data_IF_131959928069
#
_entry.id   IF_131959928069
#
_cell.length_a   1.000
_cell.length_b   1.000
_cell.length_c   1.000
_cell.angle_alpha   90.00
_cell.angle_beta   90.00
_cell.angle_gamma   90.00
#
_symmetry.space_group_name_H-M   'P 1'
#
loop_
_entity.id
_entity.type
_entity.pdbx_description
1 polymer ?
#
# COMPACT_ATOMS: atom_id res chain seq x y z
N UNK A 1 -26.75 -26.67 -66.09
CA UNK A 1 -27.45 -25.67 -65.64
C UNK A 1 -28.40 -25.75 -64.99
N UNK A 2 -29.11 -27.17 -64.41
CA UNK A 2 -30.00 -26.44 -63.36
C UNK A 2 -30.07 -26.77 -61.89
N UNK A 3 -29.39 -27.89 -61.74
CA UNK A 3 -28.78 -28.68 -61.24
C UNK A 3 -27.57 -27.46 -60.12
N UNK A 4 -26.69 -26.18 -60.79
CA UNK A 4 -25.62 -24.96 -60.31
C UNK A 4 -26.86 -24.04 -59.70
N UNK A 5 -27.88 -23.88 -60.23
CA UNK A 5 -28.79 -22.68 -59.69
C UNK A 5 -29.82 -23.38 -58.29
N UNK A 6 -29.57 -25.04 -58.56
CA UNK A 6 -30.20 -24.91 -56.92
C UNK A 6 -29.95 -25.34 -55.74
N UNK A 7 -28.53 -25.79 -55.99
CA UNK A 7 -27.37 -25.28 -55.20
C UNK A 7 -26.85 -23.65 -54.45
N UNK A 8 -26.53 -22.78 -55.33
CA UNK A 8 -26.91 -21.31 -55.37
C UNK A 8 -28.42 -20.89 -54.15
N UNK A 9 -29.21 -21.51 -55.03
CA UNK A 9 -30.29 -20.93 -53.87
C UNK A 9 -30.42 -21.32 -52.48
N UNK A 10 -30.37 -22.94 -52.52
CA UNK A 10 -29.73 -23.54 -51.13
C UNK A 10 -28.47 -23.07 -50.60
N UNK A 11 -27.54 -22.46 -51.13
CA UNK A 11 -26.18 -21.50 -49.90
C UNK A 11 -26.68 -20.27 -49.80
N UNK A 12 -27.52 -19.53 -50.42
CA UNK A 12 -28.27 -18.45 -50.57
C UNK A 12 -29.25 -18.45 -49.08
N UNK A 13 -29.79 -19.51 -49.07
CA UNK A 13 -30.98 -19.96 -48.01
C UNK A 13 -29.87 -20.01 -46.72
N UNK A 14 -29.38 -20.93 -46.50
CA UNK A 14 -28.26 -21.31 -45.08
C UNK A 14 -27.55 -19.78 -44.62
N UNK A 15 -27.27 -19.04 -46.25
CA UNK A 15 -26.90 -17.42 -45.81
C UNK A 15 -27.79 -16.82 -45.24
N UNK A 16 -29.16 -16.91 -45.33
CA UNK A 16 -29.76 -16.22 -45.14
C UNK A 16 -30.33 -16.24 -43.23
N UNK A 17 -29.87 -17.51 -43.22
CA UNK A 17 -30.23 -18.53 -42.11
C UNK A 17 -29.51 -18.41 -40.91
N UNK A 18 -28.51 -17.77 -41.53
CA UNK A 18 -27.27 -17.77 -40.31
C UNK A 18 -26.81 -15.93 -40.47
N UNK A 19 -27.46 -15.16 -40.69
CA UNK A 19 -28.35 -13.42 -41.18
C UNK A 19 -29.46 -13.72 -40.13
N UNK A 20 -30.07 -14.20 -39.76
CA UNK A 20 -31.26 -14.38 -38.98
C UNK A 20 -31.15 -14.85 -37.58
N UNK A 21 -29.93 -15.70 -37.11
CA UNK A 21 -29.67 -15.60 -35.97
C UNK A 21 -29.01 -14.31 -34.88
N UNK A 22 -30.60 -13.38 -34.65
CA UNK A 22 -30.23 -12.65 -34.08
C UNK A 22 -30.05 -12.89 -32.39
N UNK A 23 -29.20 -12.64 -31.72
CA UNK A 23 -29.03 -12.98 -30.64
C UNK A 23 -30.07 -12.60 -29.65
N UNK A 24 -30.29 -12.93 -28.98
CA UNK A 24 -31.42 -12.21 -27.80
C UNK A 24 -31.18 -11.12 -27.19
N UNK A 25 -32.24 -9.99 -27.12
CA UNK A 25 -31.07 -8.45 -26.93
C UNK A 25 -31.65 -8.84 -25.15
N UNK A 26 -30.85 -8.81 -24.77
CA UNK A 26 -30.72 -8.57 -22.98
C UNK A 26 -31.35 -6.97 -23.01
N UNK A 27 -32.39 -7.30 -22.26
CA UNK A 27 -33.12 -6.00 -22.09
C UNK A 27 -31.94 -5.03 -20.88
N UNK A 28 -31.10 -4.46 -20.50
CA UNK A 28 -30.41 -3.83 -20.09
C UNK A 28 -31.38 -2.54 -19.79
N UNK A 29 -31.77 -2.01 -18.81
CA UNK A 29 -32.89 -1.21 -18.34
C UNK A 29 -31.75 0.24 -17.90
N UNK A 30 -31.03 0.77 -18.59
CA UNK A 30 -30.21 1.91 -18.56
C UNK A 30 -30.11 3.13 -17.39
N UNK A 31 -31.47 2.73 -17.11
CA UNK A 31 -31.54 4.10 -15.44
C UNK A 31 -31.10 3.48 -14.30
N UNK A 32 -30.44 2.32 -14.20
CA UNK A 32 -30.34 1.65 -12.45
C UNK A 32 -29.10 2.12 -12.88
N UNK A 33 -27.80 2.21 -13.79
CA UNK A 33 -26.54 2.01 -13.79
C UNK A 33 -25.53 3.10 -13.09
N UNK A 34 -25.24 2.88 -11.70
CA UNK A 34 -23.96 3.70 -11.16
C UNK A 34 -23.36 3.73 -12.04
N UNK A 35 -22.67 4.13 -12.79
CA UNK A 35 -21.12 4.22 -12.87
C UNK A 35 -20.11 4.61 -12.36
N UNK A 36 -19.48 3.35 -11.65
CA UNK A 36 -18.60 3.84 -10.91
C UNK A 36 -17.55 4.28 -11.27
N UNK A 37 -16.85 5.78 -10.86
CA UNK A 37 -15.73 5.84 -10.88
C UNK A 37 -14.82 4.95 -11.00
N UNK A 38 -14.50 4.01 -11.86
CA UNK A 38 -13.55 3.37 -11.84
C UNK A 38 -12.33 4.39 -12.05
N UNK A 39 -11.22 4.93 -11.07
CA UNK A 39 -10.41 4.87 -11.25
C UNK A 39 -9.36 4.23 -11.86
N UNK A 40 -8.87 3.91 -13.08
CA UNK A 40 -7.88 3.05 -13.64
C UNK A 40 -6.32 3.24 -13.02
N UNK A 41 -6.88 2.35 -11.60
CA UNK A 41 -5.37 1.95 -10.94
C UNK A 41 -4.59 0.65 -12.52
N UNK A 42 -3.40 1.07 -12.33
CA UNK A 42 -2.58 0.03 -12.84
C UNK A 42 -2.90 -1.03 -12.57
N UNK A 43 -1.72 -2.66 -13.15
CA UNK A 43 -2.23 -3.57 -12.78
C UNK A 43 -2.48 -4.51 -11.27
N UNK A 44 -2.50 -5.22 -11.08
CA UNK A 44 -3.04 -5.61 -9.36
C UNK A 44 -2.20 -5.57 -8.40
N UNK A 45 -2.37 -4.26 -7.80
CA UNK A 45 -0.81 -4.30 -6.41
C UNK A 45 -0.87 -5.23 -5.32
N UNK A 46 0.02 -5.53 -5.99
CA UNK A 46 0.60 -6.88 -4.90
C UNK A 46 0.58 -6.90 -3.49
N UNK A 47 0.15 -5.52 -3.18
CA UNK A 47 0.50 -5.15 -1.75
C UNK A 47 2.23 -4.58 -1.19
N UNK A 48 2.77 -5.38 -1.75
CA UNK A 48 4.09 -4.50 -1.64
C UNK A 48 4.38 -3.21 -2.66
N UNK A 49 5.07 -2.30 -1.71
CA UNK A 49 5.80 -1.17 -1.66
C UNK A 49 6.63 -1.10 -2.87
N UNK A 50 7.11 -2.43 -3.47
CA UNK A 50 8.19 -2.35 -4.49
C UNK A 50 7.42 -3.57 -5.65
N UNK A 51 6.34 -3.72 -5.97
CA UNK A 51 5.62 -4.18 -6.58
C UNK A 51 5.92 -3.87 -7.88
N UNK A 52 6.13 -2.88 -7.98
CA UNK A 52 6.11 -1.96 -9.50
C UNK A 52 8.10 -2.35 -9.78
N UNK A 53 8.72 -2.09 -8.71
CA UNK A 53 9.86 -2.90 -9.41
C UNK A 53 10.06 -4.29 -9.99
N UNK A 54 9.16 -5.31 -8.74
CA UNK A 54 9.04 -6.46 -8.89
C UNK A 54 8.81 -7.36 -10.49
N UNK A 55 7.33 -6.32 -10.63
CA UNK A 55 6.96 -6.61 -12.25
C UNK A 55 7.61 -6.13 -13.21
N UNK A 56 8.19 -4.95 -13.03
CA UNK A 56 9.15 -4.15 -14.00
C UNK A 56 10.65 -5.41 -14.53
N UNK A 57 10.85 -5.92 -13.76
CA UNK A 57 12.27 -6.99 -13.46
C UNK A 57 11.58 -8.01 -14.12
N UNK A 58 10.49 -8.77 -13.68
CA UNK A 58 9.76 -10.03 -14.32
C UNK A 58 9.23 -9.83 -15.93
N UNK A 59 9.37 -8.84 -16.40
CA UNK A 59 8.53 -8.22 -18.11
C UNK A 59 9.59 -8.37 -18.59
N UNK A 60 10.79 -7.69 -17.61
CA UNK A 60 12.30 -7.51 -18.90
C UNK A 60 12.98 -9.11 -18.92
N UNK A 61 12.77 -10.07 -17.80
CA UNK A 61 13.30 -11.57 -18.11
C UNK A 61 12.29 -12.10 -18.35
N UNK A 62 11.01 -11.67 -18.90
CA UNK A 62 10.41 -13.11 -19.85
C UNK A 62 11.14 -12.72 -21.26
N UNK A 63 11.38 -11.80 -21.83
CA UNK A 63 11.49 -10.74 -23.04
C UNK A 63 12.73 -11.62 -23.65
N UNK A 64 13.63 -12.59 -22.13
CA UNK A 64 14.30 -13.50 -23.35
C UNK A 64 13.96 -14.61 -23.07
N UNK A 65 13.98 -15.74 -24.19
CA UNK A 65 13.42 -16.68 -24.53
C UNK A 65 13.90 -17.96 -23.68
N UNK A 66 15.45 -17.68 -23.28
CA UNK A 66 15.69 -18.68 -22.89
C UNK A 66 15.43 -18.54 -20.81
N UNK A 67 15.22 -17.87 -20.50
CA UNK A 67 14.80 -17.50 -19.46
C UNK A 67 12.90 -17.61 -18.91
N UNK A 68 12.63 -17.06 -19.57
CA UNK A 68 11.36 -17.68 -20.04
C UNK A 68 10.67 -19.28 -19.89
N UNK A 69 11.33 -19.85 -20.59
CA UNK A 69 11.44 -21.15 -20.78
C UNK A 69 11.69 -21.78 -19.40
N UNK A 70 12.88 -21.26 -18.39
CA UNK A 70 12.96 -21.62 -17.38
C UNK A 70 12.11 -21.50 -16.59
N UNK A 71 11.77 -20.15 -16.02
CA UNK A 71 11.05 -19.33 -15.61
C UNK A 71 9.40 -20.44 -15.18
N UNK A 72 8.70 -21.08 -16.96
CA UNK A 72 7.66 -21.49 -16.84
C UNK A 72 8.07 -23.17 -16.62
N UNK A 73 8.97 -23.51 -16.65
CA UNK A 73 9.40 -25.23 -16.17
C UNK A 73 9.71 -25.56 -15.10
N UNK A 74 10.01 -24.09 -14.03
CA UNK A 74 10.57 -24.51 -12.13
C UNK A 74 9.57 -24.74 -11.53
N UNK A 75 9.45 -25.64 -10.58
CA UNK A 75 8.92 -25.36 -9.74
C UNK A 75 8.94 -24.08 -8.44
N UNK A 76 7.49 -23.93 -7.99
CA UNK A 76 7.85 -22.74 -7.52
C UNK A 76 8.82 -22.70 -6.06
N UNK A 77 8.78 -24.02 -5.65
CA UNK A 77 9.99 -24.47 -4.41
C UNK A 77 11.60 -24.69 -4.81
N UNK A 78 11.66 -24.49 -6.01
CA UNK A 78 12.70 -24.31 -6.80
C UNK A 78 13.41 -22.64 -6.81
N UNK A 79 12.22 -21.79 -7.26
CA UNK A 79 12.60 -21.14 -7.48
C UNK A 79 12.95 -19.99 -6.10
N UNK A 80 12.20 -20.42 -5.06
CA UNK A 80 12.42 -20.25 -3.95
C UNK A 80 13.83 -20.53 -3.05
N UNK A 81 14.29 -21.77 -3.36
CA UNK A 81 15.56 -22.18 -3.38
C UNK A 81 17.14 -20.81 -4.04
N UNK A 82 16.12 -20.62 -4.87
CA UNK A 82 16.84 -19.54 -6.14
C UNK A 82 17.97 -20.34 -7.25
N UNK A 83 17.58 -21.11 -7.16
CA UNK A 83 17.97 -21.70 -8.48
C UNK A 83 17.68 -20.91 -9.43
N UNK A 84 16.43 -20.48 -10.15
CA UNK A 84 16.38 -19.55 -11.05
C UNK A 84 17.18 -18.16 -10.91
N UNK A 85 17.79 -17.70 -9.79
CA UNK A 85 18.64 -17.01 -9.89
C UNK A 85 19.73 -16.90 -10.33
N UNK A 86 20.24 -18.13 -10.31
CA UNK A 86 21.40 -18.73 -11.40
C UNK A 86 21.28 -18.34 -12.92
N UNK A 87 20.13 -18.98 -13.10
CA UNK A 87 20.03 -18.61 -14.84
C UNK A 87 20.13 -17.78 -15.40
N UNK A 88 20.32 -16.19 -14.27
CA UNK A 88 20.63 -14.65 -14.63
C UNK A 88 21.84 -14.69 -15.68
N UNK A 89 22.90 -15.05 -14.99
CA UNK A 89 24.39 -15.66 -16.09
C UNK A 89 24.17 -15.71 -17.64
N UNK A 90 23.30 -16.63 -17.99
CA UNK A 90 22.60 -16.94 -19.09
C UNK A 90 22.32 -15.65 -20.20
N UNK A 91 21.18 -14.88 -19.70
CA UNK A 91 20.61 -13.59 -19.84
C UNK A 91 21.11 -13.04 -20.64
N UNK A 92 20.73 -12.52 -21.56
CA UNK A 92 20.97 -11.54 -23.24
C UNK A 92 21.28 -10.07 -22.20
N UNK A 93 22.86 -9.34 -23.34
CA UNK A 93 23.33 -8.25 -22.49
C UNK A 93 22.29 -7.31 -22.51
N UNK A 94 21.21 -7.34 -23.64
CA UNK A 94 20.13 -5.97 -23.14
C UNK A 94 19.61 -5.89 -22.22
N UNK A 95 18.83 -7.33 -21.69
CA UNK A 95 17.91 -7.77 -20.63
C UNK A 95 18.75 -7.11 -19.24
N UNK A 96 20.48 -7.45 -18.94
CA UNK A 96 21.59 -7.18 -18.25
C UNK A 96 21.49 -5.79 -17.90
N UNK A 97 21.79 -4.59 -19.55
CA UNK A 97 21.33 -4.12 -19.27
C UNK A 97 21.03 -2.90 -18.83
N UNK A 98 19.46 -3.25 -19.17
CA UNK A 98 18.10 -2.75 -18.81
C UNK A 98 17.81 -2.86 -16.92
N UNK A 99 17.80 -4.37 -16.42
CA UNK A 99 18.04 -5.01 -15.03
C UNK A 99 18.93 -3.46 -14.41
N UNK A 100 20.17 -3.39 -14.42
CA UNK A 100 21.06 -2.37 -14.02
C UNK A 100 20.47 -1.08 -14.31
N UNK A 101 19.57 -0.91 -14.68
CA UNK A 101 19.00 0.48 -14.95
C UNK A 101 17.75 0.65 -14.07
N UNK A 102 17.27 -0.52 -14.51
CA UNK A 102 15.70 -0.49 -12.92
C UNK A 102 16.63 -1.31 -11.76
N UNK A 103 17.13 -1.34 -11.10
CA UNK A 103 18.33 -1.14 -10.21
C UNK A 103 17.88 0.14 -9.71
N UNK A 104 19.42 1.24 -10.63
CA UNK A 104 19.34 2.06 -9.95
C UNK A 104 18.34 3.08 -9.76
N UNK A 105 17.46 2.72 -10.78
CA UNK A 105 16.15 3.61 -10.69
C UNK A 105 15.72 3.56 -9.41
N UNK A 106 15.39 1.98 -8.95
CA UNK A 106 14.34 2.03 -7.75
C UNK A 106 15.70 2.55 -6.56
N UNK A 107 16.41 2.54 -6.28
CA UNK A 107 17.67 2.98 -5.01
C UNK A 107 17.50 4.25 -5.31
N UNK A 108 17.05 5.18 -6.33
CA UNK A 108 16.73 7.00 -6.45
C UNK A 108 15.74 6.92 -5.78
N UNK A 109 14.67 6.14 -5.78
CA UNK A 109 12.84 6.42 -5.49
C UNK A 109 13.45 6.35 -4.09
N UNK A 110 14.21 5.05 -3.85
CA UNK A 110 14.23 4.90 -2.08
C UNK A 110 15.44 5.88 -1.39
N UNK A 111 16.18 6.55 -2.40
CA UNK A 111 16.35 7.82 -1.92
C UNK A 111 15.75 8.83 -1.55
N UNK A 112 15.30 9.33 -2.76
CA UNK A 112 14.11 10.46 -2.36
C UNK A 112 13.13 10.27 -1.36
N UNK A 113 12.56 9.02 -0.69
CA UNK A 113 11.51 9.04 0.06
C UNK A 113 12.99 9.14 1.34
N UNK A 114 13.62 8.58 1.47
CA UNK A 114 14.59 8.78 3.14
C UNK A 114 14.78 10.10 3.15
N UNK A 115 15.16 11.21 1.73
CA UNK A 115 14.99 12.43 2.21
C UNK A 115 13.64 13.08 2.44
N UNK A 116 12.62 12.31 1.85
CA UNK A 116 11.27 13.07 1.69
C UNK A 116 10.84 13.38 3.56
N UNK A 117 11.54 11.96 4.02
CA UNK A 117 11.24 11.73 5.72
C UNK A 117 12.21 12.79 6.31
N UNK A 118 13.57 12.50 5.53
CA UNK A 118 15.27 13.38 6.93
C UNK A 118 13.92 14.92 6.72
N UNK A 119 13.59 15.34 5.77
CA UNK A 119 12.87 17.04 5.80
C UNK A 119 11.85 17.11 6.38
N UNK A 120 11.56 15.71 7.04
CA UNK A 120 10.20 16.15 7.76
C UNK A 120 10.45 16.06 9.40
N UNK A 121 12.00 15.54 9.87
CA UNK A 121 12.14 14.72 11.02
C UNK A 121 13.29 15.60 11.29
N UNK A 122 13.89 16.45 10.60
CA UNK A 122 15.14 17.20 11.23
C UNK A 122 16.22 16.29 11.78
N UNK A 123 16.55 15.47 11.71
CA UNK A 123 17.69 14.47 12.56
C UNK A 123 18.65 13.87 11.62
N UNK A 124 20.02 14.46 11.18
CA UNK A 124 21.09 13.83 10.47
C UNK A 124 21.61 12.47 10.61
N UNK A 125 20.41 11.50 9.43
CA UNK A 125 20.56 10.14 9.60
C UNK A 125 21.53 9.78 8.48
N UNK A 126 22.14 9.03 9.13
CA UNK A 126 22.70 7.91 7.62
C UNK A 126 22.02 7.20 6.31
N UNK A 127 22.41 8.09 5.19
CA UNK A 127 21.32 7.79 4.38
C UNK A 127 21.77 6.24 4.02
N UNK A 128 23.14 5.41 4.48
CA UNK A 128 23.45 4.26 3.84
C UNK A 128 22.74 3.11 4.63
N UNK A 129 22.70 3.90 5.89
CA UNK A 129 21.73 2.91 7.37
C UNK A 129 20.66 2.71 7.27
N UNK A 130 19.68 3.48 6.41
CA UNK A 130 18.20 3.13 6.34
C UNK A 130 18.32 2.37 4.94
N UNK A 131 19.03 2.44 4.18
CA UNK A 131 19.00 1.28 2.80
C UNK A 131 19.35 0.22 3.06
N UNK A 132 19.70 -0.18 4.69
CA UNK A 132 19.59 -1.95 4.64
C UNK A 132 17.82 -2.01 5.25
N UNK A 133 17.53 -1.03 5.27
CA UNK A 133 16.31 -1.45 5.79
C UNK A 133 15.33 -2.12 4.19
N UNK A 134 15.83 -1.95 3.42
CA UNK A 134 15.20 -2.59 2.42
C UNK A 134 15.90 -4.20 1.95
N UNK A 135 15.46 -4.91 2.50
CA UNK A 135 16.07 -6.45 2.25
C UNK A 135 16.38 -6.84 1.17
N UNK A 136 15.19 -6.66 0.06
CA UNK A 136 14.98 -7.15 -1.41
C UNK A 136 16.28 -6.48 -2.14
N UNK A 137 16.94 -5.81 -1.87
CA UNK A 137 18.11 -5.14 -2.87
C UNK A 137 19.00 -5.28 -2.19
N UNK A 138 20.54 -5.37 -2.93
CA UNK A 138 21.89 -5.43 -2.77
C UNK A 138 22.53 -3.88 -2.64
N UNK A 139 22.29 -3.13 -0.97
CA UNK A 139 22.64 -1.75 -1.04
C UNK A 139 23.86 -1.68 -1.06
N UNK A 140 24.98 -2.82 -1.22
CA UNK A 140 26.40 -3.09 -1.00
C UNK A 140 27.06 -2.05 -2.75
N UNK A 141 26.22 -2.83 -3.25
CA UNK A 141 26.25 -2.43 -4.91
C UNK A 141 24.94 -1.82 -5.68
N UNK A 142 24.71 -0.76 -5.69
CA UNK A 142 23.45 -0.05 -6.12
C UNK A 142 23.75 0.38 -7.73
N UNK A 143 24.49 -0.42 -8.26
CA UNK A 143 24.83 0.01 -9.52
C UNK A 143 24.82 -1.22 -10.66
N UNK A 144 24.90 -2.40 -10.53
CA UNK A 144 25.05 -3.47 -11.25
C UNK A 144 23.72 -4.85 -10.76
N UNK A 145 22.91 -5.08 -11.61
CA UNK A 145 21.85 -6.13 -10.70
C UNK A 145 22.70 -7.12 -11.35
N UNK A 146 22.88 -8.35 -9.40
CA UNK A 146 23.40 -9.78 -9.96
C UNK A 146 22.70 -10.48 -9.45
N UNK A 147 23.13 -11.82 -9.27
CA UNK A 147 22.68 -13.45 -9.50
C UNK A 147 22.06 -12.59 -8.11
N UNK A 148 22.84 -12.32 -6.99
CA UNK A 148 22.10 -11.97 -5.12
C UNK A 148 20.95 -11.15 -5.38
N UNK A 149 20.59 -10.19 -5.74
CA UNK A 149 19.89 -8.93 -6.05
C UNK A 149 18.63 -10.08 -6.78
N UNK A 150 18.68 -10.48 -7.58
CA UNK A 150 17.60 -11.44 -7.63
C UNK A 150 16.60 -12.34 -6.63
N UNK A 151 18.18 -12.94 -6.38
CA UNK A 151 17.74 -14.26 -4.71
C UNK A 151 16.87 -13.12 -4.55
N UNK A 152 17.54 -12.22 -3.65
CA UNK A 152 16.69 -11.24 -2.59
C UNK A 152 15.46 -11.18 -3.62
N UNK A 153 14.89 -10.27 -4.18
CA UNK A 153 14.27 -9.92 -4.07
C UNK A 153 12.79 -10.55 -4.75
N UNK A 154 13.18 -11.95 -5.06
CA UNK A 154 12.44 -13.26 -5.18
C UNK A 154 12.26 -13.90 -3.60
N UNK A 155 13.03 -13.63 -2.82
CA UNK A 155 13.25 -13.99 -1.61
C UNK A 155 12.30 -13.55 -0.77
N UNK A 156 12.48 -11.83 -0.49
CA UNK A 156 11.79 -10.84 0.01
C UNK A 156 10.52 -11.11 -0.59
N UNK A 157 10.07 -11.21 -1.76
CA UNK A 157 8.63 -10.93 -2.58
C UNK A 157 8.31 -12.16 -1.63
N UNK A 158 8.56 -13.29 -1.82
CA UNK A 158 7.52 -14.55 -1.20
C UNK A 158 7.31 -14.69 0.13
N UNK A 159 8.53 -13.96 1.10
CA UNK A 159 8.36 -13.56 2.67
C UNK A 159 7.35 -12.54 2.41
N UNK A 160 7.34 -11.62 2.26
CA UNK A 160 6.36 -10.64 2.37
C UNK A 160 4.96 -10.98 1.44
N UNK A 161 4.71 -11.60 0.63
CA UNK A 161 3.34 -11.82 0.08
C UNK A 161 3.18 -12.85 1.21
N UNK A 162 3.91 -14.24 1.34
CA UNK A 162 3.52 -15.18 2.24
C UNK A 162 2.81 -14.29 3.60
N UNK A 163 3.92 -13.69 4.31
CA UNK A 163 3.30 -12.99 5.52
C UNK A 163 2.13 -11.34 5.59
N UNK A 164 2.30 -11.11 4.40
CA UNK A 164 1.54 -9.77 3.82
C UNK A 164 0.47 -9.74 5.21
N UNK A 165 -0.59 -10.75 5.07
CA UNK A 165 -1.88 -10.74 5.56
C UNK A 165 -1.60 -10.67 6.56
N UNK A 166 -0.95 -11.80 7.59
CA UNK A 166 -0.56 -11.68 8.94
C UNK A 166 0.31 -10.25 9.22
N UNK A 167 0.85 -9.78 8.62
CA UNK A 167 1.54 -8.53 9.19
C UNK A 167 0.52 -7.11 9.09
N UNK A 168 -0.38 -7.25 8.44
CA UNK A 168 -1.15 -6.48 8.29
C UNK A 168 -2.70 -7.31 9.14
N UNK A 169 -2.96 -8.33 9.51
CA UNK A 169 -3.68 -8.37 10.85
C UNK A 169 -3.09 -7.95 12.13
N UNK A 170 -1.67 -8.31 12.02
CA UNK A 170 -0.88 -7.49 13.93
C UNK A 170 -0.84 -6.15 13.45
N UNK A 171 -0.66 -5.05 12.70
CA UNK A 171 -0.71 -3.57 12.58
C UNK A 171 -2.32 -3.18 12.90
N UNK A 172 -3.58 -4.17 12.00
CA UNK A 172 -4.79 -3.41 12.55
C UNK A 172 -4.88 -4.07 14.01
N UNK A 173 -4.36 -5.28 14.46
CA UNK A 173 -4.97 -5.61 15.60
C UNK A 173 -4.16 -4.28 16.95
N UNK A 174 -2.84 -3.72 16.13
CA UNK A 174 -2.39 -3.13 17.13
C UNK A 174 -2.97 -1.46 17.05
N UNK A 175 -3.68 -1.01 15.98
CA UNK A 175 -4.69 -0.23 15.90
C UNK A 175 -5.78 -0.10 16.99
N UNK A 176 -6.31 -1.01 16.96
CA UNK A 176 -7.58 -1.37 17.79
C UNK A 176 -7.13 -1.38 19.38
N UNK A 177 -5.80 -1.81 19.36
CA UNK A 177 -5.41 -1.40 20.97
C UNK A 177 -5.14 -0.27 20.75
N UNK A 178 -4.66 0.70 20.26
CA UNK A 178 -4.38 1.89 20.32
C UNK A 178 -5.38 2.69 20.86
N UNK A 179 -6.09 2.76 20.19
CA UNK A 179 -7.79 3.36 19.56
C UNK A 179 -8.46 2.88 21.27
N UNK A 180 -8.37 2.21 21.88
CA UNK A 180 -9.01 1.67 23.11
C UNK A 180 -8.15 1.70 24.24
N UNK A 181 -7.01 2.11 24.02
CA UNK A 181 -5.93 2.68 25.33
C UNK A 181 -6.59 4.10 24.78
N UNK A 182 -6.49 5.05 23.88
CA UNK A 182 -6.46 6.34 24.17
C UNK A 182 -7.66 6.69 24.25
N UNK A 183 -9.20 6.08 24.31
CA UNK A 183 -10.38 5.97 24.54
C UNK A 183 -10.15 5.72 26.77
N UNK A 184 -9.40 4.87 26.66
CA UNK A 184 -9.29 4.80 28.12
C UNK A 184 -8.85 5.55 29.07
N UNK A 185 -7.40 6.50 28.42
CA UNK A 185 -7.08 7.37 29.06
C UNK A 185 -7.60 8.68 29.13
N UNK A 186 -8.51 9.03 27.88
CA UNK A 186 -9.15 9.75 27.87
C UNK A 186 -10.44 10.27 28.58
N UNK A 187 -11.30 9.08 29.19
CA UNK A 187 -12.30 8.88 30.39
C UNK A 187 -11.31 8.79 31.70
N UNK A 188 -9.81 8.48 32.08
CA UNK A 188 -9.90 8.11 33.40
C UNK A 188 -8.95 10.49 33.78
N UNK A 189 -9.34 11.28 32.31
CA UNK A 189 -8.87 12.92 32.31
C UNK A 189 -10.04 13.31 32.73
N UNK A 190 -11.22 12.81 32.60
CA UNK A 190 -12.91 13.11 32.76
C UNK A 190 -13.53 12.86 34.10
N UNK A 191 -14.34 13.95 34.50
CA UNK A 191 -14.84 13.80 35.91
C UNK A 191 -16.38 12.69 36.06
N UNK A 192 -16.63 12.31 37.29
CA UNK A 192 -17.71 11.24 37.15
C UNK A 192 -19.10 11.43 36.10
N UNK A 193 -19.59 12.87 36.17
CA UNK A 193 -20.39 12.98 35.32
C UNK A 193 -20.43 13.08 33.62
N UNK A 194 -18.93 13.34 33.57
CA UNK A 194 -18.30 13.49 31.96
C UNK A 194 -18.25 12.14 31.65
N UNK A 195 -17.29 11.05 32.33
CA UNK A 195 -17.34 9.86 31.79
C UNK A 195 -18.40 9.01 31.35
N UNK A 196 -19.69 9.28 32.41
CA UNK A 196 -20.92 8.73 32.22
C UNK A 196 -21.33 8.86 30.72
N UNK A 197 -21.76 10.26 30.62
CA UNK A 197 -22.16 10.52 29.02
C UNK A 197 -21.54 10.21 27.74
N UNK A 198 -19.76 10.28 27.75
CA UNK A 198 -19.27 9.84 26.85
C UNK A 198 -19.07 8.10 26.73
N UNK A 199 -19.38 7.10 27.99
CA UNK A 199 -19.99 6.18 27.75
C UNK A 199 -21.12 5.89 27.40
N UNK A 200 -22.22 6.47 27.66
CA UNK A 200 -23.73 6.34 27.19
C UNK A 200 -23.31 6.60 25.92
N UNK A 201 -22.43 7.67 24.67
CA UNK A 201 -22.63 8.71 23.77
C UNK A 201 -21.85 7.14 22.96
N UNK A 202 -20.57 7.01 23.62
CA UNK A 202 -19.71 5.38 23.12
C UNK A 202 -20.73 4.18 22.18
N UNK A 203 -21.94 4.15 23.37
CA UNK A 203 -22.59 2.68 23.67
C UNK A 203 -23.65 3.20 22.58
N UNK A 204 -23.97 4.48 22.21
CA UNK A 204 -25.04 5.14 21.16
C UNK A 204 -24.61 5.08 19.85
N UNK A 205 -23.04 5.15 19.60
CA UNK A 205 -22.89 4.68 18.37
C UNK A 205 -22.08 3.49 17.64
N UNK A 206 -21.96 2.78 18.96
CA UNK A 206 -21.65 1.12 18.60
C UNK A 206 -22.48 0.59 17.98
N UNK A 207 -24.16 0.86 18.76
CA UNK A 207 -25.60 0.38 18.36
C UNK A 207 -25.74 1.02 17.00
N UNK A 208 -25.66 2.45 16.90
CA UNK A 208 -25.79 2.74 15.29
C UNK A 208 -24.74 2.14 14.60
N UNK A 209 -24.08 1.72 14.46
CA UNK A 209 -22.83 1.31 13.66
C UNK A 209 -23.43 -0.27 13.34
N UNK A 210 -23.85 -0.63 14.54
CA UNK A 210 -24.54 -2.35 14.39
C UNK A 210 -26.16 -2.70 13.79
N UNK A 211 -26.55 -1.29 13.59
CA UNK A 211 -28.13 -1.40 12.87
C UNK A 211 -27.75 -0.85 11.33
N UNK A 212 -26.94 -2.24 10.58
CA UNK A 212 -26.92 -2.32 9.53
C UNK A 212 -27.70 -3.28 8.55
N UNK A 213 -27.83 -2.71 7.16
CA UNK A 213 -28.54 -3.92 6.19
C UNK A 213 -27.44 -4.87 6.51
N UNK A 214 -28.53 -6.42 6.19
CA UNK A 214 -27.70 -7.59 6.37
C UNK A 214 -26.77 -7.92 5.21
N UNK A 215 -25.41 -8.01 5.79
CA UNK A 215 -24.19 -8.19 4.57
C UNK A 215 -24.12 -9.61 3.66
N UNK A 216 -24.00 -9.68 2.72
CA UNK A 216 -24.06 -11.35 1.78
C UNK A 216 -22.20 -11.45 2.11
N UNK A 217 -22.14 -13.02 2.43
CA UNK A 217 -20.80 -13.46 2.62
C UNK A 217 -20.05 -13.18 1.49
N UNK A 218 -18.76 -13.24 1.48
CA UNK A 218 -18.46 -12.35 0.48
C UNK A 218 -17.99 -14.05 -0.41
N UNK A 219 -18.03 -13.44 -1.58
CA UNK A 219 -17.95 -15.18 -2.76
C UNK A 219 -19.41 -15.41 -3.17
N UNK A 220 -20.35 -15.54 -2.46
CA UNK A 220 -21.65 -15.82 -2.17
C UNK A 220 -22.23 -15.48 -3.30
N UNK A 221 -23.55 -16.49 -3.47
CA UNK A 221 -24.08 -16.06 -5.09
C UNK A 221 -24.95 -15.50 -4.93
N UNK A 222 -25.83 -14.56 -3.39
CA UNK A 222 -26.75 -13.79 -3.09
C UNK A 222 -25.58 -12.54 -3.44
N UNK A 223 -24.28 -12.59 -3.19
CA UNK A 223 -23.55 -11.11 -3.29
C UNK A 223 -23.47 -10.92 -4.91
N UNK A 224 -23.54 -12.27 -5.76
CA UNK A 224 -22.71 -11.95 -6.74
C UNK A 224 -24.02 -12.18 -7.60
N UNK A 225 -25.25 -11.92 -7.39
CA UNK A 225 -26.73 -11.65 -8.21
C UNK A 225 -26.89 -10.48 -7.75
N UNK A 226 -26.88 -9.76 -6.73
CA UNK A 226 -26.69 -8.29 -5.46
C UNK A 226 -26.08 -7.38 -6.90
N UNK A 227 -24.58 -8.15 -6.99
CA UNK A 227 -23.38 -7.25 -8.16
C UNK A 227 -24.31 -7.28 -9.39
N UNK A 228 -24.87 -8.22 -9.88
CA UNK A 228 -25.24 -8.48 -11.44
C UNK A 228 -26.44 -7.54 -11.83
N UNK A 229 -27.53 -7.43 -10.86
CA UNK A 229 -28.83 -6.73 -10.54
C UNK A 229 -28.34 -5.11 -10.77
N UNK A 230 -27.51 -5.15 -9.47
CA UNK A 230 -27.23 -3.30 -9.32
C UNK A 230 -26.15 -3.02 -10.08
N UNK A 231 -25.38 -3.10 -10.50
CA UNK A 231 -24.34 -2.76 -11.42
C UNK A 231 -23.99 -3.19 -12.57
N UNK A 232 -24.70 -4.49 -12.86
CA UNK A 232 -24.16 -4.66 -14.10
C UNK A 232 -25.70 -4.06 -14.88
N UNK A 233 -27.22 -4.04 -14.03
CA UNK A 233 -28.64 -4.12 -14.51
C UNK A 233 -29.16 -5.02 -15.76
N UNK A 234 -28.79 -6.38 -14.67
CA UNK A 234 -29.40 -7.42 -15.83
C UNK A 234 -29.64 -8.29 -14.90
N UNK A 235 -31.02 -9.05 -14.88
CA UNK A 235 -32.17 -9.39 -14.27
C UNK A 235 -31.58 -11.23 -13.38
N UNK A 236 -31.58 -10.77 -12.35
CA UNK A 236 -31.08 -11.37 -10.85
C UNK A 236 -31.22 -13.14 -11.03
N UNK A 237 -32.41 -13.87 -12.05
CA UNK A 237 -33.03 -15.21 -12.54
C UNK A 237 -32.06 -15.15 -13.59
N UNK A 238 -31.52 -14.53 -14.41
CA UNK A 238 -30.60 -15.04 -15.74
C UNK A 238 -29.33 -14.77 -15.35
N UNK A 239 -28.96 -15.14 -13.73
CA UNK A 239 -27.59 -15.40 -13.46
C UNK A 239 -27.05 -16.11 -13.86
N UNK A 240 -25.45 -16.28 -14.80
CA UNK A 240 -24.95 -17.41 -14.92
C UNK A 240 -23.40 -16.76 -14.47
N UNK A 241 -22.86 -17.46 -13.76
CA UNK A 241 -21.29 -17.57 -12.67
C UNK A 241 -20.35 -16.87 -13.99
N UNK A 242 -20.39 -17.98 -15.18
CA UNK A 242 -19.74 -17.99 -16.27
C UNK A 242 -19.71 -16.53 -16.97
N UNK A 243 -21.05 -16.06 -17.38
CA UNK A 243 -21.27 -14.94 -17.69
C UNK A 243 -20.69 -13.57 -17.31
N UNK A 244 -20.97 -13.93 -15.75
CA UNK A 244 -20.26 -13.29 -15.10
C UNK A 244 -19.01 -12.88 -14.96
N UNK A 245 -18.18 -14.16 -14.20
CA UNK A 245 -16.94 -14.14 -15.09
C UNK A 245 -16.18 -13.59 -15.68
N UNK A 246 -17.25 -13.59 -17.13
CA UNK A 246 -16.18 -12.81 -18.59
C UNK A 246 -16.70 -11.86 -18.51
N UNK A 247 -17.89 -11.28 -18.24
CA UNK A 247 -18.54 -9.74 -17.77
C UNK A 247 -17.47 -8.96 -17.18
N UNK A 248 -17.10 -9.22 -16.17
CA UNK A 248 -15.86 -8.92 -15.34
C UNK A 248 -14.28 -9.15 -15.43
N UNK A 249 -14.13 -10.39 -16.39
CA UNK A 249 -12.87 -10.71 -16.51
C UNK A 249 -12.04 -10.45 -17.85
N UNK A 250 -11.81 -9.25 -18.15
CA UNK A 250 -11.21 -9.19 -19.58
C UNK A 250 -9.75 -9.37 -19.53
N UNK A 251 -9.81 -10.34 -20.25
CA UNK A 251 -8.03 -10.32 -20.62
C UNK A 251 -7.41 -11.54 -19.18
N UNK A 252 -8.66 -12.06 -19.33
CA UNK A 252 -7.35 -13.65 -18.59
C UNK A 252 -6.67 -13.53 -17.20
N UNK A 253 -6.54 -12.14 -16.65
CA UNK A 253 -5.78 -11.79 -15.49
C UNK A 253 -6.28 -11.16 -14.45
N UNK A 254 -8.03 -10.54 -14.77
CA UNK A 254 -8.81 -9.54 -14.02
C UNK A 254 -9.66 -9.56 -13.64
N UNK A 255 -10.05 -11.21 -13.02
CA UNK A 255 -11.22 -11.05 -12.15
C UNK A 255 -11.21 -10.53 -10.76
N UNK A 256 -9.86 -10.43 -10.30
CA UNK A 256 -9.43 -10.46 -8.75
C UNK A 256 -9.94 -9.04 -8.74
N UNK A 257 -9.43 -7.93 -9.53
CA UNK A 257 -9.57 -6.59 -9.80
C UNK A 257 -11.17 -6.01 -8.86
N UNK A 258 -11.78 -6.68 -10.05
CA UNK A 258 -13.42 -6.54 -9.78
C UNK A 258 -13.98 -7.23 -8.92
N UNK A 259 -13.56 -8.00 -8.70
CA UNK A 259 -14.19 -8.60 -7.08
C UNK A 259 -13.78 -8.05 -5.80
N UNK A 260 -12.58 -7.42 -6.10
CA UNK A 260 -11.85 -6.45 -4.82
C UNK A 260 -12.48 -5.79 -4.74
N UNK A 261 -12.57 -4.74 -5.70
CA UNK A 261 -12.63 -3.70 -5.81
C UNK A 261 -14.12 -2.97 -5.76
N UNK A 262 -15.25 -3.60 -6.76
CA UNK A 262 -16.44 -3.10 -7.03
C UNK A 262 -17.14 -4.26 -5.98
N UNK A 263 -17.19 -5.26 -5.95
CA UNK A 263 -18.27 -6.70 -5.19
C UNK A 263 -18.22 -6.54 -3.77
N UNK A 264 -16.90 -6.30 -3.17
CA UNK A 264 -16.91 -6.09 -1.96
C UNK A 264 -17.29 -4.62 -1.77
N UNK A 265 -16.57 -3.49 -2.41
CA UNK A 265 -16.93 -2.26 -1.64
C UNK A 265 -18.26 -2.12 -1.55
N UNK A 266 -19.38 -2.87 -2.66
CA UNK A 266 -20.29 -2.48 -2.83
C UNK A 266 -21.08 -3.28 -1.49
N UNK A 267 -20.71 -4.29 -0.86
CA UNK A 267 -21.41 -4.34 0.49
C UNK A 267 -20.76 -4.24 1.55
N UNK A 268 -19.74 -3.37 1.47
CA UNK A 268 -19.08 -2.11 2.57
C UNK A 268 -19.60 -0.96 2.57
N UNK A 269 -19.94 -0.51 1.75
CA UNK A 269 -20.64 0.80 1.06
C UNK A 269 -22.42 0.50 2.23
N UNK A 270 -22.69 -0.34 2.77
CA UNK A 270 -23.81 -0.72 3.36
C UNK A 270 -23.73 -0.56 5.21
N UNK A 271 -22.52 -0.45 5.61
CA UNK A 271 -21.91 -0.56 6.85
C UNK A 271 -21.63 0.29 7.07
N UNK A 272 -20.28 1.26 6.12
CA UNK A 272 -19.93 2.43 6.22
C UNK A 272 -20.34 3.38 5.57
N UNK A 273 -20.28 4.54 6.24
CA UNK A 273 -20.12 5.71 5.59
C UNK A 273 -19.27 6.86 5.81
N UNK A 274 -18.41 7.15 5.12
CA UNK A 274 -17.38 8.33 5.68
C UNK A 274 -17.71 10.00 6.49
N UNK A 275 -19.43 9.98 6.06
CA UNK A 275 -19.47 11.17 6.75
C UNK A 275 -20.00 10.63 8.35
N UNK A 276 -20.51 9.42 8.26
CA UNK A 276 -20.73 9.45 9.63
C UNK A 276 -19.64 9.77 10.68
N UNK A 277 -19.80 9.65 11.80
CA UNK A 277 -18.57 9.36 12.91
C UNK A 277 -18.41 7.98 13.64
N UNK A 278 -19.25 7.47 13.62
CA UNK A 278 -19.12 6.07 13.96
C UNK A 278 -18.56 4.93 13.48
N UNK A 279 -18.26 5.50 12.48
CA UNK A 279 -17.54 4.42 11.02
C UNK A 279 -16.70 4.96 10.56
N UNK A 280 -15.52 3.96 11.08
CA UNK A 280 -14.13 4.03 11.22
C UNK A 280 -13.83 3.43 9.80
N UNK A 281 -13.14 4.35 8.83
CA UNK A 281 -12.52 4.00 7.45
C UNK A 281 -11.57 3.18 7.53
N UNK A 282 -10.71 2.77 8.52
CA UNK A 282 -9.79 1.78 8.52
C UNK A 282 -10.37 0.73 9.02
N UNK A 283 -11.48 0.49 10.21
CA UNK A 283 -12.00 -0.79 9.67
C UNK A 283 -12.53 -1.07 8.91
N UNK A 284 -13.29 -0.54 7.83
CA UNK A 284 -14.00 -0.60 6.33
C UNK A 284 -12.78 -1.30 5.63
N UNK A 285 -11.63 -0.72 5.79
CA UNK A 285 -10.29 -1.43 4.72
C UNK A 285 -9.73 -2.72 5.35
N UNK A 286 -9.88 -2.42 6.36
CA UNK A 286 -9.33 -4.16 6.75
C UNK A 286 -10.69 -5.46 6.67
N UNK A 287 -12.14 -4.72 7.19
CA UNK A 287 -13.37 -5.63 6.59
C UNK A 287 -13.14 -5.80 5.06
N UNK A 288 -12.95 -4.97 4.33
CA UNK A 288 -12.24 -5.23 2.54
C UNK A 288 -11.55 -6.46 2.65
N UNK A 289 -10.08 -6.14 3.38
CA UNK A 289 -9.02 -7.31 3.05
C UNK A 289 -9.68 -8.73 3.81
N UNK A 290 -10.35 -8.52 4.71
CA UNK A 290 -10.61 -9.61 5.37
C UNK A 290 -11.72 -10.49 4.69
N UNK A 291 -12.72 -9.98 3.62
CA UNK A 291 -13.37 -10.29 2.92
C UNK A 291 -12.76 -10.97 1.59
N UNK A 292 -11.86 -10.03 1.29
CA UNK A 292 -10.46 -10.62 -0.33
C UNK A 292 -9.83 -11.83 0.24
N UNK A 293 -9.43 -11.85 1.56
CA UNK A 293 -8.70 -12.84 2.24
C UNK A 293 -9.54 -14.36 1.91
N UNK A 294 -10.53 -14.14 2.57
CA UNK A 294 -11.64 -15.07 2.36
C UNK A 294 -12.00 -15.59 1.27
N UNK A 295 -12.03 -14.92 0.51
CA UNK A 295 -12.76 -15.53 -0.92
C UNK A 295 -11.25 -16.16 -1.38
N UNK A 296 -10.33 -15.70 -1.41
CA UNK A 296 -8.83 -16.28 -2.24
C UNK A 296 -9.01 -17.47 -1.14
N UNK A 297 -9.09 -17.84 0.03
CA UNK A 297 -8.97 -18.81 0.86
C UNK A 297 -9.60 -20.26 0.11
N UNK A 298 -11.00 -19.59 -0.53
CA UNK A 298 -11.70 -20.54 -0.62
C UNK A 298 -11.81 -20.74 -2.12
N UNK A 299 -11.56 -19.83 -3.34
CA UNK A 299 -11.34 -20.04 -4.39
C UNK A 299 -10.05 -20.23 -4.98
N UNK A 300 -8.80 -19.78 -4.29
CA UNK A 300 -7.53 -19.88 -4.95
C UNK A 300 -7.12 -21.28 -4.28
N UNK A 301 -6.99 -22.03 -5.45
CA UNK A 301 -6.91 -23.58 -5.18
C UNK A 301 -4.96 -23.59 -5.15
N UNK A 302 -4.73 -23.05 -6.08
CA UNK A 302 -3.12 -23.63 -6.20
C UNK A 302 -2.05 -22.18 -6.09
N UNK A 303 -3.04 -21.17 -4.92
CA UNK A 303 -1.89 -20.43 -4.21
C UNK A 303 -0.90 -19.47 -4.82
N UNK A 304 -1.46 -19.30 -6.15
CA UNK A 304 -1.23 -18.44 -7.47
C UNK A 304 -1.11 -16.54 -7.04
N UNK A 305 -2.46 -16.51 -6.13
CA UNK A 305 -3.03 -15.57 -5.63
C UNK A 305 -3.89 -14.97 -7.01
N UNK A 306 -4.04 -15.93 -7.93
CA UNK A 306 -4.60 -15.68 -9.15
C UNK A 306 -6.34 -15.85 -8.67
N UNK A 307 -7.33 -15.89 -9.59
CA UNK A 307 -8.54 -16.98 -9.96
C UNK A 307 -8.76 -16.71 -11.16
N UNK A 308 -8.33 -18.01 -11.78
CA UNK A 308 -8.88 -19.01 -12.92
C UNK A 308 -10.33 -19.27 -12.70
N UNK A 309 -10.77 -19.24 -14.33
CA UNK A 309 -12.00 -19.78 -15.00
C UNK A 309 -12.40 -20.42 -14.20
N UNK A 310 -11.83 -21.81 -14.55
CA UNK A 310 -11.72 -23.54 -13.56
C UNK A 310 -11.84 -23.27 -12.10
N UNK A 311 -11.08 -22.60 -11.50
CA UNK A 311 -11.17 -22.33 -9.47
C UNK A 311 -12.34 -21.41 -9.14
N UNK A 312 -12.90 -20.60 -10.51
CA UNK A 312 -13.87 -20.03 -9.94
C UNK A 312 -15.35 -20.44 -10.46
N UNK A 313 -15.54 -21.03 -11.64
CA UNK A 313 -16.55 -22.44 -11.67
C UNK A 313 -16.66 -23.73 -10.46
N UNK A 314 -14.91 -24.23 -10.37
CA UNK A 314 -15.09 -25.26 -9.00
C UNK A 314 -15.75 -24.50 -7.46
N UNK A 315 -15.63 -23.46 -7.45
CA UNK A 315 -16.22 -22.84 -6.55
C UNK A 315 -17.81 -22.39 -6.38
N UNK A 316 -18.08 -21.77 -7.08
CA UNK A 316 -19.54 -21.98 -7.68
C UNK A 316 -20.52 -23.31 -7.69
N UNK A 317 -19.97 -24.54 -7.63
CA UNK A 317 -20.27 -26.09 -7.34
C UNK A 317 -20.49 -25.85 -5.72
N UNK A 318 -19.67 -25.83 -4.97
CA UNK A 318 -19.55 -25.74 -3.88
C UNK A 318 -20.62 -25.17 -2.78
N UNK A 319 -21.00 -25.96 -1.51
CA UNK A 319 -22.26 -25.72 -0.69
C UNK A 319 -22.08 -24.03 -0.38
N UNK A 320 -21.12 -24.02 -0.09
CA UNK A 320 -20.89 -22.62 0.84
C UNK A 320 -20.75 -21.50 -0.07
N UNK A 321 -21.08 -21.82 -1.55
CA UNK A 321 -21.33 -20.35 -2.81
C UNK A 321 -23.28 -20.38 -2.55
N UNK A 322 -23.94 -21.68 -2.40
CA UNK A 322 -25.25 -21.47 -2.08
C UNK A 322 -25.66 -21.04 -1.08
N UNK A 323 -25.33 -21.85 -0.21
CA UNK A 323 -25.93 -21.98 1.38
C UNK A 323 -24.57 -21.26 2.28
N UNK A 324 -24.37 -19.94 1.68
CA UNK A 324 -23.52 -19.86 2.78
C UNK A 324 -23.96 -18.94 4.16
N UNK A 325 -22.77 -19.52 4.83
CA UNK A 325 -23.02 -18.92 6.69
C UNK A 325 -23.00 -17.13 6.45
N UNK A 326 -23.89 -16.60 7.89
CA UNK A 326 -23.97 -14.95 7.56
C UNK A 326 -22.23 -14.59 8.09
N UNK A 327 -21.71 -13.64 7.24
CA UNK A 327 -20.71 -12.88 7.60
C UNK A 327 -20.23 -12.10 9.20
N UNK A 328 -19.69 -12.79 9.97
CA UNK A 328 -19.24 -12.23 11.09
C UNK A 328 -18.51 -11.13 10.72
N UNK A 329 -18.95 -9.73 11.24
CA UNK A 329 -18.32 -8.28 10.85
C UNK A 329 -17.45 -8.06 12.21
N UNK A 330 -16.12 -7.30 12.02
CA UNK A 330 -15.24 -6.38 12.80
C UNK A 330 -15.94 -6.62 14.26
N UNK A 331 -16.69 -5.63 14.17
CA UNK A 331 -17.82 -5.55 15.65
C UNK A 331 -17.78 -6.86 16.17
N UNK A 332 -18.52 -7.91 15.97
CA UNK A 332 -19.12 -9.33 16.29
C UNK A 332 -17.27 -9.98 16.29
N UNK A 333 -16.16 -9.78 16.11
CA UNK A 333 -15.14 -10.55 16.15
C UNK A 333 -14.01 -9.93 16.55
N UNK A 334 -13.75 -9.53 17.86
CA UNK A 334 -12.92 -8.64 18.60
C UNK A 334 -11.76 -9.01 17.91
N UNK A 335 -10.42 -8.13 17.54
CA UNK A 335 -9.33 -8.16 16.82
C UNK A 335 -8.20 -8.93 18.36
N UNK A 336 -8.08 -8.29 19.29
CA UNK A 336 -7.41 -8.71 20.41
C UNK A 336 -8.14 -9.75 21.65
N UNK A 337 -7.57 -9.96 22.70
CA UNK A 337 -8.14 -10.45 23.81
C UNK A 337 -7.62 -9.21 24.80
N UNK A 338 -8.09 -9.52 25.96
CA UNK A 338 -8.32 -8.57 27.23
C UNK A 338 -6.37 -9.14 27.72
N UNK A 339 -5.92 -9.86 27.66
CA UNK A 339 -4.76 -10.31 28.15
C UNK A 339 -3.55 -9.65 26.90
N UNK A 340 -3.83 -9.79 25.74
CA UNK A 340 -3.01 -9.01 24.81
C UNK A 340 -2.90 -7.31 25.04
N UNK A 341 -4.48 -6.82 25.18
CA UNK A 341 -4.29 -5.04 25.43
C UNK A 341 -3.53 -4.76 26.72
N UNK A 342 -3.24 -5.80 27.85
CA UNK A 342 -2.86 -5.57 28.88
C UNK A 342 -1.24 -5.63 28.68
N UNK A 343 -0.95 -7.09 27.97
CA UNK A 343 0.72 -6.86 27.61
C UNK A 343 0.68 -5.04 26.80
N UNK A 344 0.19 -5.12 26.00
CA UNK A 344 0.38 -3.98 24.94
C UNK A 344 0.84 -2.66 26.30
N UNK A 345 -0.65 -2.63 27.06
CA UNK A 345 -0.67 -1.00 27.66
C UNK A 345 0.71 -1.15 28.95
N UNK A 346 1.34 -2.01 29.20
CA UNK A 346 2.75 -2.38 29.92
C UNK A 346 3.78 -2.34 29.21
N UNK A 347 3.54 -2.73 27.53
CA UNK A 347 4.89 -1.99 26.72
C UNK A 347 4.67 -0.73 26.32
N UNK A 348 3.61 0.20 26.06
CA UNK A 348 3.30 1.47 25.80
C UNK A 348 3.92 2.30 27.13
N UNK A 349 3.82 1.71 28.24
CA UNK A 349 5.04 2.45 29.81
C UNK A 349 5.86 2.41 29.31
N UNK A 350 6.55 0.77 29.27
CA UNK A 350 7.98 0.77 29.31
C UNK A 350 8.62 2.04 28.02
N UNK A 351 7.43 1.99 26.89
CA UNK A 351 8.35 3.02 25.63
C UNK A 351 8.60 4.37 26.20
N UNK A 352 6.88 4.58 27.26
CA UNK A 352 6.99 5.94 27.58
C UNK A 352 8.15 6.79 28.41
N UNK A 353 8.15 5.62 29.09
CA UNK A 353 10.17 5.47 30.36
C UNK A 353 10.62 5.29 29.76
N UNK A 354 11.40 4.69 28.45
CA UNK A 354 12.30 4.98 27.82
C UNK A 354 12.37 5.85 27.08
N UNK A 355 11.50 6.37 26.57
CA UNK A 355 11.70 8.03 25.93
C UNK A 355 12.24 9.03 26.86
N UNK A 356 10.97 8.99 27.82
CA UNK A 356 11.37 10.32 28.83
C UNK A 356 12.92 10.39 29.31
N UNK A 357 14.01 8.79 29.59
CA UNK A 357 14.99 8.74 29.71
C UNK A 357 15.95 9.45 28.78
N UNK A 358 16.16 8.95 27.90
CA UNK A 358 16.15 9.45 26.40
C UNK A 358 15.95 10.90 26.23
N UNK A 359 14.94 11.32 26.59
CA UNK A 359 14.85 13.05 25.99
C UNK A 359 15.44 13.58 27.60
N UNK A 360 15.35 13.15 28.82
CA UNK A 360 16.74 13.77 29.62
C UNK A 360 18.21 13.58 29.66
N UNK A 361 18.59 12.53 28.61
CA UNK A 361 19.88 12.52 28.64
C UNK A 361 20.13 13.40 27.40
N UNK A 362 19.15 13.27 26.04
CA UNK A 362 19.80 14.82 25.48
C UNK A 362 19.29 15.66 25.52
N UNK A 363 18.91 16.23 26.49
CA UNK A 363 18.48 17.55 27.27
C UNK A 363 19.98 17.70 28.02
N UNK A 364 20.53 17.17 28.60
CA UNK A 364 21.76 17.26 29.32
C UNK A 364 23.09 17.09 28.46
N UNK A 365 23.03 16.20 27.36
CA UNK A 365 24.22 16.55 26.21
C UNK A 365 23.86 17.73 24.88
N UNK A 366 22.64 18.35 25.02
CA UNK A 366 22.48 20.03 24.73
C UNK A 366 22.87 20.67 25.93
N UNK A 367 22.83 20.84 27.14
CA UNK A 367 22.95 21.53 27.88
C UNK A 367 25.03 21.74 27.83
N UNK A 368 25.39 20.51 27.87
CA UNK A 368 26.63 20.47 27.97
C UNK A 368 27.44 20.91 26.62
N UNK A 369 27.05 20.65 25.37
CA UNK A 369 27.18 21.42 23.88
C UNK A 369 27.19 22.77 23.94
N UNK A 370 25.98 23.59 24.67
CA UNK A 370 25.68 24.74 25.04
C UNK A 370 26.63 25.16 25.79
N UNK A 371 27.07 24.84 26.68
CA UNK A 371 28.74 24.70 27.53
C UNK A 371 29.96 25.17 26.71
N UNK A 372 30.24 24.08 26.02
CA UNK A 372 31.68 23.90 25.27
C UNK A 372 31.30 25.45 23.93
N UNK A 373 30.24 25.08 23.76
CA UNK A 373 29.89 26.58 22.32
C UNK A 373 30.01 28.03 23.24
N UNK A 374 30.07 28.16 24.13
CA UNK A 374 30.19 29.61 25.37
C UNK A 374 31.94 29.39 25.72
N UNK A 375 32.66 28.18 25.70
CA UNK A 375 33.76 28.18 26.04
C UNK A 375 34.43 28.45 25.16
N UNK A 376 34.07 27.97 23.33
CA UNK A 376 34.91 28.27 22.35
C UNK A 376 34.82 29.99 22.29
N UNK A 377 33.18 30.37 22.44
CA UNK A 377 33.37 31.55 22.08
C UNK A 377 34.02 32.51 22.90
N UNK A 378 34.29 32.36 24.51
CA UNK A 378 35.08 32.89 25.06
C UNK A 378 36.14 32.69 24.58
N UNK A 379 37.29 31.64 24.12
CA UNK A 379 38.23 31.50 23.72
C UNK A 379 39.02 32.05 22.17
N UNK A 380 37.43 32.66 21.36
CA UNK A 380 37.49 33.15 20.45
C UNK A 380 37.75 34.70 20.35
N UNK A 381 36.91 35.36 21.47
CA UNK A 381 36.96 36.34 21.70
C UNK A 381 38.63 36.77 22.28
N UNK A 382 39.01 36.19 23.49
CA UNK A 382 40.41 35.90 23.92
C UNK A 382 41.47 36.12 23.08
N UNK A 383 41.06 35.81 22.23
CA UNK A 383 42.14 35.32 20.72
C UNK A 383 42.61 36.40 19.96
N UNK A 384 41.29 37.23 19.70
CA UNK A 384 41.02 38.38 19.07
C UNK A 384 41.67 39.26 19.70
N UNK A 385 41.64 39.50 21.34
CA UNK A 385 42.03 40.78 22.24
C UNK A 385 43.48 40.17 21.92
N UNK A 386 44.17 39.26 21.49
CA UNK A 386 45.81 39.50 21.72
C UNK A 386 45.89 39.42 20.45
N UNK A 387 44.79 39.56 19.49
CA UNK A 387 45.83 39.97 17.99
C UNK A 387 45.50 41.05 17.52
N UNK A 388 44.64 42.05 18.66
CA UNK A 388 44.50 43.30 18.10
C UNK A 388 45.69 44.66 18.75
N UNK A 389 46.66 43.98 19.65
CA UNK A 389 48.46 45.09 19.85
C UNK A 389 49.30 44.66 18.92
N UNK A 390 48.60 43.89 18.31
CA UNK A 390 50.25 43.79 17.11
C UNK A 390 50.07 44.02 15.94
N UNK A 391 49.31 45.23 15.65
CA UNK A 391 49.04 46.51 14.51
C UNK A 391 49.74 47.71 15.02
N UNK A 392 49.67 47.99 15.93
CA UNK A 392 49.71 49.03 16.40
C UNK A 392 51.52 49.64 17.03
N UNK A 393 52.28 48.69 16.60
CA UNK A 393 54.00 48.94 17.48
C UNK A 393 54.42 49.18 15.58
N UNK A 394 54.00 49.74 14.31
CA UNK A 394 54.75 50.24 12.98
C UNK A 394 53.93 51.20 12.45
N UNK A 395 54.15 52.68 12.96
CA UNK A 395 54.22 53.75 12.15
C UNK A 395 54.37 55.08 13.07
N UNK A 396 55.34 56.26 12.62
CA UNK A 396 55.55 57.36 12.36
C UNK A 396 55.51 58.19 13.96
N UNK A 397 56.51 58.59 14.54
CA UNK A 397 56.89 59.95 14.69
C UNK A 397 56.76 60.91 13.41
N UNK A 398 55.50 61.82 13.40
CA UNK A 398 55.68 63.00 13.28
C UNK A 398 54.72 63.94 13.04
N UNK A 399 54.67 64.93 13.79
CA UNK A 399 54.01 66.13 13.87
C UNK A 399 53.76 67.10 12.45
N UNK A 400 52.95 67.08 12.15
CA UNK A 400 52.89 68.68 11.65
C UNK A 400 51.22 68.83 10.78
N UNK A 401 50.15 69.82 11.74
CA UNK A 401 49.91 70.67 11.45
C UNK A 401 48.52 70.83 10.40
N UNK A 402 47.01 71.09 10.86
CA UNK A 402 46.09 72.03 10.28
C UNK A 402 46.41 71.97 8.56
N UNK A 403 44.09 72.10 8.67
CA UNK A 403 43.05 73.50 8.42
C UNK A 403 42.03 72.43 7.94
N UNK A 404 41.13 73.33 8.46
CA UNK A 404 39.98 73.69 7.68
C UNK A 404 38.87 72.76 7.13
N UNK A 405 37.45 72.47 7.87
CA UNK A 405 36.07 73.00 7.54
C UNK A 405 35.43 72.53 6.47
N UNK A 406 34.43 71.81 7.13
CA UNK A 406 32.85 72.25 6.43
C UNK A 406 32.29 72.28 5.03
N UNK A 407 31.80 71.20 4.33
CA UNK A 407 30.42 71.31 4.40
C UNK A 407 29.43 70.51 4.00
N UNK A 408 28.01 70.19 4.55
CA UNK A 408 26.91 69.75 4.02
C UNK A 408 26.38 69.11 2.90
N UNK A 409 25.88 67.67 2.70
CA UNK A 409 24.48 67.83 2.34
C UNK A 409 23.96 66.22 2.68
N UNK A 410 23.62 65.95 3.32
CA UNK A 410 21.90 64.55 2.68
C UNK A 410 21.47 64.57 1.10
N UNK A 411 20.62 63.65 0.91
CA UNK A 411 20.12 62.39 1.02
C UNK A 411 20.21 61.38 -0.29
N UNK A 412 19.58 60.15 0.05
CA UNK A 412 18.94 59.29 -0.04
C UNK A 412 19.02 58.36 -1.31
N UNK A 413 18.01 56.89 -0.97
CA UNK A 413 17.95 55.87 -1.90
C UNK A 413 18.83 54.67 -1.77
N UNK A 414 18.09 53.63 -2.14
CA UNK A 414 17.03 52.86 -1.44
C UNK A 414 16.90 51.50 -1.18
#
# INVERSE_FOLDING_TARGET
MWWSRVLLISWVLVLVQLLTSEAVPISKDRTKIKEPEVRIEDAPDTGLHYDRYLREVIDFLEKDEHFREKLHNTDMEDIKQGKLAKELDFVSHHVRTKLDELKRQEVNRLRTLIKARHDLEDIAVDHQALLKQFEYLNHMNPHTFEVDDLDRLIKSATNDLENFDKERHEEFKRYEMMKEHDRREHLKTLDEDERKREEEHYEELRKKHADHPKVNHPGSQNQLKEVWEDTDGLDPEDFDPKTFFNLHGNHGIYVFLFLDCCSLMFQLEKLYDPTNEEDDMVEMEEERLRMREHVMNEVDSNKDRLVSLDEFMTATNKKEFLEPDSWETLEQNQAYTDEEMREFEEHLVRQEQELHQKTAELQKQRDELDRQQEQLNAQKVELQQVRAPALNTHTRGQNCWCVSVNERKTPQGA
#
